data_IF_733904395386
#
_entry.id   IF_733904395386
#
_cell.length_a   1.000
_cell.length_b   1.000
_cell.length_c   1.000
_cell.angle_alpha   90.00
_cell.angle_beta   90.00
_cell.angle_gamma   90.00
#
_symmetry.space_group_name_H-M   'P 1'
#
loop_
_entity.id
_entity.type
_entity.pdbx_description
1 polymer ?
#
# COMPACT_ATOMS: atom_id res chain seq x y z
N UNK A 1 -9.92 -10.30 -49.24
CA UNK A 1 -9.92 -8.76 -48.73
C UNK A 1 -9.85 -8.73 -47.27
N UNK A 2 -8.60 -9.73 -46.81
CA UNK A 2 -8.88 -9.31 -45.57
C UNK A 2 -8.41 -7.90 -45.16
N UNK A 3 -9.56 -7.66 -44.03
CA UNK A 3 -9.25 -6.44 -43.30
C UNK A 3 -8.03 -6.31 -42.36
N UNK A 4 -6.87 -5.84 -42.57
CA UNK A 4 -5.88 -5.94 -41.60
C UNK A 4 -6.45 -5.21 -40.78
N UNK A 5 -7.46 -5.00 -39.68
CA UNK A 5 -8.06 -4.41 -38.42
C UNK A 5 -7.22 -5.25 -37.66
N UNK A 6 -5.93 -4.11 -36.73
CA UNK A 6 -5.45 -4.20 -35.38
C UNK A 6 -6.45 -4.85 -34.44
N UNK A 7 -6.08 -5.81 -34.30
CA UNK A 7 -7.13 -6.45 -32.78
C UNK A 7 -7.04 -5.94 -31.91
N UNK A 8 -8.32 -4.99 -31.43
CA UNK A 8 -8.40 -3.94 -30.56
C UNK A 8 -8.14 -4.49 -28.91
N UNK A 9 -8.29 -5.60 -28.66
CA UNK A 9 -7.77 -6.29 -26.98
C UNK A 9 -6.51 -6.44 -27.40
N UNK A 10 -5.52 -6.52 -28.49
CA UNK A 10 -4.34 -6.03 -28.46
C UNK A 10 -3.98 -4.65 -28.00
N UNK A 11 -4.44 -3.87 -28.99
CA UNK A 11 -4.58 -2.67 -28.52
C UNK A 11 -4.50 -1.81 -27.13
N UNK A 12 -5.87 -2.59 -26.39
CA UNK A 12 -6.23 -2.71 -24.83
C UNK A 12 -5.14 -3.03 -24.06
N UNK A 13 -4.65 -4.25 -24.25
CA UNK A 13 -3.79 -4.71 -23.66
C UNK A 13 -2.37 -4.04 -23.34
N UNK A 14 -2.04 -3.17 -24.51
CA UNK A 14 -0.82 -2.41 -24.63
C UNK A 14 -1.16 -1.38 -24.02
N UNK A 15 -2.14 -0.83 -24.71
CA UNK A 15 -2.21 0.62 -23.29
C UNK A 15 -2.10 0.27 -22.02
N UNK A 16 -3.31 -0.45 -21.21
CA UNK A 16 -2.93 -0.61 -19.96
C UNK A 16 -1.88 -0.87 -19.51
N UNK A 17 -0.95 -1.71 -19.99
CA UNK A 17 -0.08 -1.83 -19.58
C UNK A 17 1.13 -0.85 -19.78
N UNK A 18 1.17 -0.05 -20.81
CA UNK A 18 1.64 1.12 -21.01
C UNK A 18 1.37 2.55 -19.85
N UNK A 19 0.20 2.30 -19.45
CA UNK A 19 -0.16 3.19 -18.45
C UNK A 19 -0.02 2.96 -17.01
N UNK A 20 0.10 1.56 -16.72
CA UNK A 20 0.63 0.64 -15.80
C UNK A 20 2.31 1.08 -15.35
N UNK A 21 2.68 1.12 -16.56
CA UNK A 21 4.44 1.27 -16.73
C UNK A 21 4.48 2.78 -16.55
N UNK A 22 4.35 3.44 -16.99
CA UNK A 22 4.44 5.28 -16.81
C UNK A 22 3.78 5.26 -15.69
N UNK A 23 3.05 5.10 -14.78
CA UNK A 23 2.29 5.64 -12.92
C UNK A 23 3.46 4.97 -12.50
N UNK A 24 4.32 3.44 -12.48
CA UNK A 24 4.89 2.73 -12.04
C UNK A 24 6.42 3.90 -11.99
N UNK A 25 6.99 4.01 -13.01
CA UNK A 25 8.46 5.08 -13.54
C UNK A 25 7.80 6.64 -12.98
N UNK A 26 6.52 7.10 -13.21
CA UNK A 26 6.36 8.26 -11.93
C UNK A 26 6.51 7.86 -10.57
N UNK A 27 5.87 6.95 -9.36
CA UNK A 27 5.55 6.94 -8.86
C UNK A 27 7.16 6.68 -8.08
N UNK A 28 7.60 5.86 -8.71
CA UNK A 28 9.00 5.08 -7.98
C UNK A 28 10.18 6.41 -8.16
N UNK A 29 10.70 6.92 -9.39
CA UNK A 29 11.37 8.15 -9.54
C UNK A 29 11.26 9.45 -8.86
N UNK A 30 9.56 9.88 -8.16
CA UNK A 30 9.28 10.57 -6.81
C UNK A 30 9.55 9.67 -5.86
N UNK A 31 9.56 8.57 -5.28
CA UNK A 31 8.92 8.11 -3.81
C UNK A 31 10.49 7.71 -3.59
N UNK A 32 11.46 7.11 -4.41
CA UNK A 32 12.70 6.27 -3.49
C UNK A 32 13.57 8.48 -3.26
N UNK A 33 14.09 9.34 -4.09
CA UNK A 33 14.14 10.44 -3.46
C UNK A 33 13.76 11.38 -2.78
N UNK A 34 12.70 11.61 -2.92
CA UNK A 34 11.83 12.27 -1.57
C UNK A 34 11.88 11.37 -0.43
N UNK A 35 11.88 9.91 0.05
CA UNK A 35 11.95 9.33 1.08
C UNK A 35 13.10 9.26 1.59
N UNK A 36 14.41 9.22 0.84
CA UNK A 36 15.79 9.36 0.80
C UNK A 36 16.33 11.11 1.49
N UNK A 37 15.73 11.82 1.00
CA UNK A 37 15.82 13.40 1.45
C UNK A 37 15.06 13.73 2.17
N UNK A 38 13.74 12.82 2.69
CA UNK A 38 13.30 13.57 4.01
C UNK A 38 13.87 13.17 5.48
N UNK A 39 14.20 14.39 6.25
CA UNK A 39 14.66 14.46 7.35
C UNK A 39 13.69 15.22 8.40
N UNK A 40 13.18 15.04 9.69
CA UNK A 40 12.33 14.95 10.62
C UNK A 40 13.00 16.23 11.21
N UNK A 41 11.45 16.92 11.34
CA UNK A 41 12.12 18.34 11.86
C UNK A 41 12.10 18.23 13.24
N UNK A 42 12.68 18.70 14.29
CA UNK A 42 12.37 19.08 15.72
C UNK A 42 11.42 20.67 15.64
N UNK A 43 10.74 20.75 16.83
CA UNK A 43 9.89 21.31 17.26
C UNK A 43 10.48 21.72 18.24
N UNK A 44 10.37 23.74 18.97
CA UNK A 44 11.33 23.96 20.04
C UNK A 44 10.03 23.66 21.19
N UNK A 45 8.90 23.63 20.62
CA UNK A 45 7.88 23.22 21.82
C UNK A 45 8.46 22.40 22.81
N UNK A 46 8.23 22.77 24.16
CA UNK A 46 8.28 22.47 25.25
C UNK A 46 7.05 22.06 25.54
N UNK A 47 6.42 20.27 25.66
CA UNK A 47 5.16 19.58 26.16
C UNK A 47 5.32 19.47 27.03
N UNK A 48 4.66 20.08 28.44
CA UNK A 48 4.99 18.98 29.86
C UNK A 48 4.03 17.78 30.20
N UNK A 49 4.94 16.89 30.50
CA UNK A 49 4.35 15.46 30.59
C UNK A 49 3.21 15.07 31.23
N UNK A 50 2.65 16.29 32.28
CA UNK A 50 1.38 16.78 33.01
C UNK A 50 0.53 16.88 31.86
N UNK A 51 0.29 17.39 30.92
CA UNK A 51 -0.41 17.97 29.88
C UNK A 51 -0.32 17.06 28.75
N UNK A 52 -0.25 15.68 29.21
CA UNK A 52 -0.59 14.64 28.32
C UNK A 52 -1.45 13.69 29.00
N UNK A 53 -2.46 12.94 28.75
CA UNK A 53 -3.67 11.66 29.13
C UNK A 53 -3.36 10.91 28.12
N UNK A 54 -3.03 9.41 28.75
CA UNK A 54 -2.86 8.45 28.01
C UNK A 54 -4.20 7.74 27.83
N UNK A 55 -5.10 7.49 26.47
CA UNK A 55 -6.54 7.17 26.70
C UNK A 55 -6.33 6.00 26.01
N UNK A 56 -6.82 4.49 27.16
CA UNK A 56 -6.08 3.08 26.59
C UNK A 56 -7.48 2.73 26.92
N UNK A 57 -7.77 2.28 26.03
CA UNK A 57 -9.03 0.97 25.22
C UNK A 57 -8.82 -0.23 25.71
N UNK A 58 -9.27 -1.28 26.69
CA UNK A 58 -9.15 -2.46 26.72
C UNK A 58 -9.98 -3.10 27.08
N UNK A 59 -10.04 -4.55 25.95
CA UNK A 59 -11.32 -5.98 25.91
C UNK A 59 -10.33 -6.90 25.86
N UNK A 60 -10.42 -7.43 26.94
CA UNK A 60 -10.20 -9.39 27.02
C UNK A 60 -8.47 -9.55 26.69
N UNK A 61 -7.76 -8.75 26.87
CA UNK A 61 -6.22 -8.56 26.56
C UNK A 61 -5.58 -9.29 27.61
N UNK A 62 -4.26 -9.76 26.83
CA UNK A 62 -3.91 -10.69 27.55
C UNK A 62 -3.02 -9.64 29.03
N UNK A 63 -3.28 -10.42 30.18
CA UNK A 63 -3.18 -9.17 30.93
C UNK A 63 -1.92 -9.18 31.88
N UNK A 64 -0.44 -10.37 31.53
CA UNK A 64 0.83 -9.58 31.12
C UNK A 64 1.10 -8.96 30.55
N UNK A 65 0.53 -8.51 29.10
CA UNK A 65 0.61 -7.82 27.91
C UNK A 65 0.15 -6.57 28.70
N UNK A 66 -0.85 -6.54 29.09
CA UNK A 66 -1.58 -5.32 29.57
C UNK A 66 -1.11 -4.68 30.54
N UNK A 67 -0.12 -5.52 31.83
CA UNK A 67 0.60 -4.64 33.09
C UNK A 67 1.88 -3.96 32.18
N UNK A 68 2.55 -4.70 31.17
CA UNK A 68 3.93 -4.35 30.72
C UNK A 68 3.57 -3.13 29.87
N UNK A 69 2.26 -2.72 29.62
CA UNK A 69 1.44 -1.50 28.99
C UNK A 69 1.24 -0.09 29.76
N UNK A 70 0.89 -0.87 30.91
CA UNK A 70 0.57 0.49 32.50
C UNK A 70 1.80 0.80 32.44
N UNK A 71 3.11 -0.44 32.78
CA UNK A 71 3.81 0.01 33.61
C UNK A 71 5.19 0.86 32.62
N UNK A 72 4.85 0.79 31.24
CA UNK A 72 5.71 1.22 30.15
C UNK A 72 4.59 3.11 30.53
N UNK A 73 3.60 3.38 30.85
CA UNK A 73 3.16 4.76 30.17
C UNK A 73 3.16 5.38 31.58
N UNK A 74 3.69 4.60 32.98
CA UNK A 74 3.98 4.95 34.46
C UNK A 74 5.40 5.68 34.27
N UNK A 75 6.30 4.39 33.58
CA UNK A 75 7.80 4.93 33.44
C UNK A 75 7.87 6.26 32.43
N UNK A 76 7.40 6.78 31.40
CA UNK A 76 7.29 7.85 30.95
C UNK A 76 6.92 9.03 31.26
N UNK A 77 6.03 8.78 33.00
CA UNK A 77 5.65 9.89 33.43
C UNK A 77 4.11 10.33 33.30
N UNK A 78 3.19 9.91 32.19
CA UNK A 78 2.21 10.70 31.75
C UNK A 78 0.72 10.27 32.67
N UNK A 79 -0.27 11.45 32.71
CA UNK A 79 -1.30 10.88 33.12
C UNK A 79 -2.10 9.90 32.66
N UNK A 80 -2.60 8.87 32.80
CA UNK A 80 -3.70 7.82 32.37
C UNK A 80 -4.73 7.23 32.80
N UNK A 81 -5.96 7.40 31.81
CA UNK A 81 -7.14 6.34 31.79
C UNK A 81 -7.30 5.37 30.83
N UNK A 82 -8.12 4.29 31.92
CA UNK A 82 -8.04 3.14 31.13
C UNK A 82 -9.74 3.09 31.06
N UNK A 83 -10.33 2.56 29.79
CA UNK A 83 -11.63 2.43 29.57
C UNK A 83 -11.70 0.64 29.65
N UNK A 84 -12.40 -0.18 30.09
CA UNK A 84 -12.77 -1.56 30.05
C UNK A 84 -13.91 -1.07 29.16
N UNK A 85 -14.00 -2.02 28.26
CA UNK A 85 -15.04 -2.15 27.03
C UNK A 85 -16.19 -3.36 27.26
N UNK A 86 -16.18 -3.58 28.18
CA UNK A 86 -17.36 -4.61 28.81
C UNK A 86 -16.07 -5.76 29.06
N UNK A 87 -15.36 -5.29 30.40
CA UNK A 87 -14.35 -5.81 30.86
C UNK A 87 -14.18 -5.02 31.78
N UNK A 88 -13.60 -5.68 33.43
CA UNK A 88 -13.73 -4.75 34.50
C UNK A 88 -12.31 -5.52 35.06
N UNK A 89 -12.63 -6.68 36.51
CA UNK A 89 -11.15 -7.21 36.59
C UNK A 89 -10.51 -7.91 35.55
N UNK A 90 -9.37 -8.18 35.59
CA UNK A 90 -8.01 -7.75 36.42
C UNK A 90 -7.75 -6.18 36.66
N UNK A 91 -8.33 -5.58 35.40
CA UNK A 91 -7.86 -4.51 34.60
C UNK A 91 -8.38 -3.24 35.39
N UNK A 92 -8.88 -3.21 36.25
CA UNK A 92 -9.03 -2.33 37.29
C UNK A 92 -7.84 -2.00 38.35
N UNK A 93 -7.88 -3.38 38.86
CA UNK A 93 -6.97 -3.32 39.86
C UNK A 93 -5.67 -3.08 39.65
N UNK A 94 -5.11 -3.58 38.16
CA UNK A 94 -3.61 -3.28 37.91
C UNK A 94 -4.04 -1.27 37.79
N UNK A 95 -4.87 -0.69 36.99
CA UNK A 95 -5.35 1.05 36.90
C UNK A 95 -4.86 1.51 37.81
N UNK A 96 -6.20 0.93 39.00
CA UNK A 96 -6.30 1.87 40.40
C UNK A 96 -4.75 2.02 41.35
N UNK A 97 -4.08 0.41 41.17
CA UNK A 97 -2.74 0.32 42.28
C UNK A 97 -1.59 0.84 41.35
N UNK A 98 -1.71 1.02 39.82
CA UNK A 98 -0.12 2.07 39.34
C UNK A 98 -0.85 3.21 39.03
N UNK A 99 -1.91 3.81 39.46
CA UNK A 99 -2.29 5.38 40.01
C UNK A 99 -2.78 6.19 38.90
N UNK A 100 -3.44 5.58 37.93
CA UNK A 100 -4.35 5.90 36.87
C UNK A 100 -5.88 5.40 37.23
N UNK A 101 -6.62 6.14 36.30
CA UNK A 101 -8.07 5.91 36.54
C UNK A 101 -8.31 4.84 35.49
N UNK A 102 -9.66 4.07 36.33
CA UNK A 102 -10.62 2.98 35.41
C UNK A 102 -11.88 3.37 34.93
N UNK A 103 -12.20 3.32 34.09
CA UNK A 103 -13.66 3.85 33.74
C UNK A 103 -13.82 2.17 32.99
N UNK A 104 -15.21 1.70 33.68
CA UNK A 104 -15.75 0.23 33.13
C UNK A 104 -16.93 0.55 32.40
N UNK A 105 -17.17 0.05 31.01
CA UNK A 105 -18.24 0.20 30.61
C UNK A 105 -19.39 -1.39 30.27
N UNK A 106 -20.48 -1.26 30.69
CA UNK A 106 -21.29 -2.40 31.48
C UNK A 106 -21.22 -2.89 29.87
N UNK A 107 -21.56 -2.73 28.69
CA UNK A 107 -21.14 -3.67 27.22
C UNK A 107 -19.94 -3.22 26.06
N UNK A 108 -19.62 -4.08 25.87
CA UNK A 108 -18.68 -4.35 24.56
C UNK A 108 -19.22 -3.27 23.18
N UNK A 109 -18.54 -2.15 23.27
CA UNK A 109 -19.20 -1.28 22.27
C UNK A 109 -17.84 -0.60 21.01
N UNK A 110 -16.92 -1.42 21.26
CA UNK A 110 -15.81 -1.61 20.48
C UNK A 110 -14.86 -0.33 20.77
N UNK A 111 -13.54 -0.02 20.07
CA UNK A 111 -12.54 0.38 20.51
C UNK A 111 -13.30 1.68 20.31
N UNK A 112 -13.52 2.16 19.44
CA UNK A 112 -14.10 3.86 18.60
C UNK A 112 -15.49 4.26 19.95
N UNK A 113 -15.79 3.13 20.42
CA UNK A 113 -16.83 3.75 21.53
C UNK A 113 -16.24 3.46 22.83
N UNK A 114 -15.57 2.96 23.11
CA UNK A 114 -14.18 3.24 24.52
C UNK A 114 -13.93 4.50 24.48
N UNK A 115 -12.71 4.67 23.53
CA UNK A 115 -12.14 5.87 23.31
C UNK A 115 -13.18 7.21 23.56
N UNK A 116 -14.39 7.09 22.73
CA UNK A 116 -15.01 8.39 22.93
C UNK A 116 -15.41 8.28 24.41
N UNK A 117 -16.45 7.26 24.70
CA UNK A 117 -16.44 7.36 26.57
C UNK A 117 -15.41 7.69 26.81
N UNK A 118 -14.39 7.57 26.99
CA UNK A 118 -13.23 7.92 28.00
C UNK A 118 -12.53 9.22 27.59
N UNK A 119 -12.65 9.76 26.59
CA UNK A 119 -12.31 10.94 25.99
C UNK A 119 -13.08 12.49 26.82
N UNK A 120 -14.70 11.80 27.46
CA UNK A 120 -14.99 12.99 28.43
C UNK A 120 -14.11 13.18 29.46
N UNK A 121 -13.11 12.28 29.94
CA UNK A 121 -12.82 12.90 30.73
C UNK A 121 -11.31 13.25 30.69
N UNK A 122 -10.90 13.32 29.27
CA UNK A 122 -9.49 13.84 28.77
C UNK A 122 -9.53 15.45 28.90
N UNK A 123 -8.92 15.95 30.21
CA UNK A 123 -8.65 17.35 30.22
C UNK A 123 -7.27 17.91 29.73
N UNK A 124 -6.46 17.20 29.62
CA UNK A 124 -5.50 17.68 29.44
C UNK A 124 -4.93 18.14 28.02
N UNK A 125 -3.98 19.35 27.42
CA UNK A 125 -4.20 20.05 25.96
C UNK A 125 -3.79 18.82 25.00
N UNK A 126 -2.89 17.88 25.63
CA UNK A 126 -3.00 16.55 24.41
C UNK A 126 -3.62 15.29 25.02
N UNK A 127 -3.71 14.35 24.08
CA UNK A 127 -4.18 12.89 24.86
C UNK A 127 -3.16 12.32 23.74
N UNK A 128 -3.03 11.44 24.60
CA UNK A 128 -2.30 9.82 23.55
C UNK A 128 -3.04 8.34 23.52
N UNK A 129 -3.90 8.21 22.66
CA UNK A 129 -4.73 7.19 22.22
C UNK A 129 -3.81 5.94 21.88
N UNK A 130 -3.70 5.01 22.84
CA UNK A 130 -2.56 4.36 23.11
C UNK A 130 -3.36 2.90 23.24
N UNK A 131 -3.21 1.60 22.20
CA UNK A 131 -3.76 0.36 22.09
C UNK A 131 -3.18 -0.41 23.94
N UNK A 132 -3.61 -1.49 23.81
CA UNK A 132 -3.88 -2.32 25.88
C UNK A 132 -2.49 -2.81 25.05
N UNK A 133 -1.94 -3.00 23.79
CA UNK A 133 -1.26 -4.49 23.25
C UNK A 133 0.32 -3.70 23.30
N UNK A 134 0.14 -2.39 23.33
CA UNK A 134 1.36 -1.33 22.83
C UNK A 134 2.54 -1.08 23.97
N UNK A 135 3.74 -1.25 23.64
CA UNK A 135 4.39 -0.76 25.24
C UNK A 135 5.23 0.79 24.53
N UNK A 136 5.69 1.51 25.15
CA UNK A 136 5.96 2.58 24.94
C UNK A 136 7.37 2.71 25.35
N UNK A 137 8.46 3.04 24.50
CA UNK A 137 9.55 2.74 24.96
C UNK A 137 9.69 4.03 26.31
N UNK A 138 10.99 3.78 26.39
CA UNK A 138 11.50 5.14 27.54
C UNK A 138 11.97 5.91 26.67
N UNK A 139 11.97 7.23 26.95
CA UNK A 139 11.59 8.59 26.45
C UNK A 139 11.22 8.85 25.42
N UNK A 140 9.67 8.02 25.11
CA UNK A 140 8.84 7.83 24.02
C UNK A 140 8.26 9.61 24.15
N UNK A 141 7.54 9.90 24.86
CA UNK A 141 6.89 11.48 25.00
C UNK A 141 7.20 12.17 25.10
N UNK A 142 8.49 12.79 25.20
CA UNK A 142 9.66 13.72 24.75
C UNK A 142 10.06 13.63 23.62
N UNK A 143 9.97 12.44 22.99
CA UNK A 143 10.66 12.48 21.36
C UNK A 143 9.19 12.97 20.49
N UNK A 144 8.04 11.98 20.98
CA UNK A 144 7.40 12.26 20.21
C UNK A 144 6.63 13.72 19.96
N UNK A 145 6.39 14.82 21.15
CA UNK A 145 5.84 15.82 21.79
C UNK A 145 6.81 16.71 21.04
N UNK A 146 7.98 16.58 21.52
CA UNK A 146 9.22 17.11 20.23
C UNK A 146 8.63 17.53 18.68
N UNK A 147 8.08 17.26 18.30
CA UNK A 147 7.53 16.75 16.82
C UNK A 147 6.34 17.72 16.89
N UNK A 148 5.66 17.84 17.81
CA UNK A 148 4.31 19.00 17.81
C UNK A 148 4.83 20.37 17.56
N UNK A 149 3.76 21.23 16.89
CA UNK A 149 4.25 22.31 16.40
C UNK A 149 2.82 23.20 16.21
N UNK A 150 2.49 24.27 15.68
CA UNK A 150 1.54 24.98 15.93
C UNK A 150 0.42 24.44 14.62
N UNK A 151 1.08 23.36 13.20
CA UNK A 151 0.59 22.86 11.99
C UNK A 151 0.50 21.58 12.35
N UNK A 152 1.44 20.91 12.77
CA UNK A 152 1.77 19.24 12.88
C UNK A 152 0.95 19.33 14.32
N UNK A 153 -0.24 19.04 14.56
CA UNK A 153 -0.78 19.13 15.76
C UNK A 153 -1.23 17.29 16.30
N UNK A 154 -0.76 16.07 15.10
CA UNK A 154 -0.99 14.71 15.76
C UNK A 154 0.25 14.04 15.43
N UNK A 155 1.05 13.37 16.04
CA UNK A 155 2.27 12.39 15.48
C UNK A 155 2.36 10.71 16.55
N UNK A 156 2.77 9.79 15.15
CA UNK A 156 2.84 8.67 15.72
C UNK A 156 4.27 7.90 15.55
N UNK A 157 4.50 7.25 16.78
CA UNK A 157 5.82 6.30 16.48
C UNK A 157 5.72 5.36 15.26
N UNK A 158 6.64 4.90 14.68
CA UNK A 158 6.95 4.29 13.69
C UNK A 158 6.74 3.11 14.51
N UNK A 159 6.63 2.20 13.31
CA UNK A 159 6.30 0.21 13.90
C UNK A 159 7.00 -0.31 13.80
N UNK A 160 7.79 -0.93 14.48
CA UNK A 160 8.93 -2.08 14.57
C UNK A 160 7.84 -3.88 14.46
N UNK A 161 8.10 -4.23 13.42
CA UNK A 161 7.94 -5.84 13.52
C UNK A 161 8.57 -6.76 14.20
N UNK A 162 7.90 -7.40 15.12
CA UNK A 162 8.75 -8.31 15.66
C UNK A 162 8.40 -9.95 15.29
N UNK A 163 8.97 -10.91 15.39
CA UNK A 163 9.12 -12.45 14.93
C UNK A 163 7.99 -12.54 15.59
N UNK A 164 7.19 -13.39 14.74
CA UNK A 164 5.84 -14.00 15.48
C UNK A 164 6.40 -15.37 15.50
N UNK A 165 5.10 -16.68 15.69
CA UNK A 165 5.44 -17.71 15.55
C UNK A 165 6.39 -18.36 13.91
N UNK A 166 5.75 -17.82 13.43
CA UNK A 166 6.26 -18.26 11.68
C UNK A 166 7.24 -17.26 11.38
N UNK A 167 8.08 -17.59 11.33
CA UNK A 167 9.43 -16.66 10.72
C UNK A 167 9.33 -16.22 9.26
N UNK A 168 8.52 -17.00 8.27
CA UNK A 168 8.66 -16.61 6.54
C UNK A 168 7.24 -15.75 6.77
N UNK A 169 5.83 -15.88 7.73
CA UNK A 169 5.00 -14.68 7.79
C UNK A 169 5.21 -13.22 8.18
N UNK A 170 6.42 -13.27 9.52
CA UNK A 170 7.43 -12.31 9.69
C UNK A 170 8.04 -11.83 8.48
N UNK A 171 8.76 -12.26 7.53
CA UNK A 171 9.46 -11.87 7.02
C UNK A 171 8.85 -11.09 5.73
N UNK A 172 7.27 -11.67 5.22
CA UNK A 172 6.25 -11.17 4.48
C UNK A 172 6.30 -9.44 5.21
N UNK A 173 5.25 -9.89 6.63
CA UNK A 173 4.72 -8.31 6.95
C UNK A 173 6.25 -7.16 7.58
N UNK A 174 7.48 -7.75 7.37
CA UNK A 174 8.72 -6.67 7.49
C UNK A 174 8.77 -6.21 6.40
N UNK A 175 8.72 -7.01 4.93
CA UNK A 175 8.50 -6.44 3.93
C UNK A 175 7.02 -5.35 3.47
N UNK A 176 6.55 -5.87 3.63
CA UNK A 176 5.35 -5.22 4.05
C UNK A 176 5.61 -3.74 4.45
N UNK A 177 6.05 -3.54 5.95
CA UNK A 177 6.04 -2.65 6.66
C UNK A 177 7.55 -1.57 5.87
N UNK A 178 8.06 -2.00 5.75
CA UNK A 178 9.66 -1.62 4.78
C UNK A 178 9.01 -0.41 3.76
N UNK A 179 8.24 -1.13 2.80
CA UNK A 179 7.53 -0.82 1.59
C UNK A 179 6.52 0.75 2.01
N UNK A 180 6.32 0.19 3.22
CA UNK A 180 4.88 1.07 4.10
C UNK A 180 5.97 2.58 4.54
N UNK A 181 6.69 1.95 5.27
CA UNK A 181 7.95 2.88 5.46
C UNK A 181 8.81 3.99 4.51
N UNK A 182 8.98 3.37 3.53
CA UNK A 182 10.02 4.24 2.36
C UNK A 182 8.74 5.29 1.60
N UNK A 183 7.47 4.52 1.51
CA UNK A 183 6.36 5.79 1.18
C UNK A 183 5.90 7.14 1.66
N UNK A 184 5.86 6.62 3.05
CA UNK A 184 5.83 7.05 4.20
C UNK A 184 6.59 8.59 3.91
N UNK A 185 7.95 7.69 4.04
CA UNK A 185 9.04 9.30 3.92
C UNK A 185 9.07 10.06 2.84
N UNK A 186 8.70 9.40 2.05
CA UNK A 186 8.36 10.46 0.83
C UNK A 186 6.86 11.33 0.85
N UNK A 187 5.99 10.76 1.01
CA UNK A 187 4.43 11.54 1.37
C UNK A 187 5.01 12.71 2.64
N UNK A 188 5.83 12.13 3.63
CA UNK A 188 5.96 13.59 4.51
C UNK A 188 7.25 14.22 4.27
N UNK A 189 7.77 13.85 3.30
CA UNK A 189 8.47 15.06 2.32
C UNK A 189 7.62 16.18 2.16
N UNK A 190 6.67 15.59 1.30
CA UNK A 190 5.59 16.81 0.73
C UNK A 190 4.47 17.34 1.50
N UNK A 191 4.53 16.95 3.28
CA UNK A 191 3.78 16.94 3.85
C UNK A 191 2.60 16.55 4.26
N UNK A 192 2.25 15.15 3.88
CA UNK A 192 1.33 14.34 3.94
C UNK A 192 1.30 13.29 4.88
N UNK A 193 0.32 12.46 5.64
CA UNK A 193 0.72 10.83 5.44
C UNK A 193 -0.76 10.13 4.73
N UNK A 194 -0.67 8.86 4.83
CA UNK A 194 -2.07 8.01 4.69
C UNK A 194 -2.75 8.11 5.79
N UNK A 195 -1.78 7.76 7.14
CA UNK A 195 -2.60 7.64 8.19
C UNK A 195 -1.73 7.29 9.10
N UNK A 196 -2.03 7.90 10.65
CA UNK A 196 -1.05 7.69 11.67
C UNK A 196 -0.82 5.82 12.01
N UNK A 197 0.15 5.78 13.08
CA UNK A 197 -0.24 4.37 13.25
C UNK A 197 -1.15 3.99 14.71
N UNK A 198 -2.86 3.72 14.65
CA UNK A 198 -3.34 3.34 15.48
C UNK A 198 -3.13 2.60 16.75
N UNK A 199 -1.67 1.89 17.03
CA UNK A 199 -1.42 1.49 18.01
C UNK A 199 -0.70 2.94 19.21
N UNK A 200 -0.79 4.07 18.48
CA UNK A 200 -0.08 4.97 19.38
C UNK A 200 0.12 6.52 18.55
N UNK A 201 -1.40 7.33 19.15
CA UNK A 201 -1.07 8.53 18.58
C UNK A 201 -1.06 9.53 19.45
N UNK A 202 -0.17 10.48 19.49
CA UNK A 202 0.12 11.76 20.54
C UNK A 202 -0.82 12.76 19.67
N UNK A 203 -1.85 13.82 20.24
CA UNK A 203 -2.40 14.53 19.14
C UNK A 203 -3.30 15.70 20.26
N UNK A 204 -3.17 17.12 19.41
CA UNK A 204 -4.05 17.77 20.45
C UNK A 204 -5.11 17.71 20.42
N UNK A 205 -5.59 17.84 21.61
CA UNK A 205 -7.32 17.49 22.24
C UNK A 205 -8.11 18.25 21.87
N UNK A 206 -8.01 19.45 21.89
CA UNK A 206 -8.93 20.29 21.29
C UNK A 206 -8.82 20.03 19.16
N UNK A 207 -8.34 19.43 18.83
CA UNK A 207 -8.35 19.23 17.21
C UNK A 207 -9.37 18.11 17.01
N UNK A 208 -8.96 17.46 17.56
CA UNK A 208 -9.93 15.78 17.17
C UNK A 208 -10.91 15.85 18.49
N UNK A 209 -11.04 16.79 19.20
CA UNK A 209 -12.29 16.69 19.99
C UNK A 209 -13.70 16.51 19.32
N UNK A 210 -13.96 17.80 17.83
CA UNK A 210 -15.42 17.70 17.74
C UNK A 210 -15.79 16.31 16.53
N UNK A 211 -14.65 15.85 16.24
CA UNK A 211 -14.45 14.28 15.36
C UNK A 211 -14.74 13.52 16.82
N UNK A 212 -13.96 13.02 17.76
CA UNK A 212 -14.58 11.79 18.68
C UNK A 212 -15.72 12.20 19.05
N UNK A 213 -16.43 13.28 19.66
CA UNK A 213 -17.62 13.34 20.17
C UNK A 213 -19.15 13.13 19.32
N UNK A 214 -18.70 13.34 17.86
CA UNK A 214 -19.53 13.42 17.07
C UNK A 214 -19.99 12.10 16.61
N UNK A 215 -21.47 11.46 15.93
CA UNK A 215 -22.12 10.29 15.50
C UNK A 215 -20.74 9.66 15.05
N UNK A 216 -20.06 10.10 13.99
CA UNK A 216 -19.47 9.92 12.60
C UNK A 216 -18.29 9.50 13.42
N UNK A 217 -17.74 9.24 13.90
CA UNK A 217 -16.53 8.87 14.87
C UNK A 217 -16.81 7.17 15.65
N UNK A 218 -18.06 6.99 15.86
CA UNK A 218 -18.36 5.79 16.17
C UNK A 218 -18.59 4.58 14.74
N UNK A 219 -19.29 4.97 14.14
CA UNK A 219 -19.74 5.14 12.70
C UNK A 219 -19.68 5.54 11.55
N UNK A 220 -17.70 5.41 10.95
CA UNK A 220 -18.45 6.14 9.92
C UNK A 220 -19.13 5.82 8.50
N UNK A 221 -19.60 7.39 7.93
CA UNK A 221 -21.05 7.23 7.03
C UNK A 221 -19.96 7.18 5.11
N UNK A 222 -20.63 6.39 4.38
CA UNK A 222 -20.00 6.90 2.98
C UNK A 222 -21.51 6.60 2.45
N UNK A 223 -22.43 7.17 1.98
CA UNK A 223 -23.93 7.31 1.32
C UNK A 223 -24.70 6.11 2.08
N UNK A 224 -24.45 5.15 1.59
CA UNK A 224 -25.21 3.72 2.02
C UNK A 224 -24.34 2.64 3.24
N UNK A 225 -23.27 2.74 3.02
CA UNK A 225 -22.29 2.13 3.85
C UNK A 225 -21.30 2.84 5.10
N UNK A 226 -21.47 1.56 5.92
CA UNK A 226 -20.62 2.09 7.16
C UNK A 226 -20.17 1.24 7.89
N UNK A 227 -18.68 2.33 8.33
CA UNK A 227 -17.76 1.31 8.34
C UNK A 227 -17.64 1.68 10.08
N UNK A 228 -16.55 0.74 10.91
CA UNK A 228 -16.23 0.61 12.25
C UNK A 228 -14.59 0.52 12.27
N UNK A 229 -13.97 0.20 11.16
CA UNK A 229 -12.81 0.06 11.15
C UNK A 229 -11.58 1.56 11.00
N UNK A 230 -10.52 1.66 10.71
CA UNK A 230 -9.55 2.55 10.58
C UNK A 230 -10.36 4.11 11.18
N UNK A 231 -9.98 4.03 12.82
CA UNK A 231 -9.95 5.20 13.60
C UNK A 231 -9.04 6.08 13.25
N UNK A 232 -7.75 5.69 13.34
CA UNK A 232 -6.43 6.34 12.75
C UNK A 232 -6.36 6.97 11.44
N UNK A 233 -6.87 6.43 10.25
CA UNK A 233 -7.30 6.63 9.50
C UNK A 233 -8.18 7.71 9.41
N UNK A 234 -9.13 7.97 10.20
CA UNK A 234 -10.44 8.99 10.04
C UNK A 234 -9.88 10.05 11.05
N UNK A 235 -9.16 9.84 12.35
CA UNK A 235 -8.15 10.96 12.79
C UNK A 235 -7.77 11.61 12.00
N UNK A 236 -6.56 10.64 11.15
CA UNK A 236 -5.70 11.70 9.95
C UNK A 236 -6.04 12.35 9.12
N UNK A 237 -7.77 11.77 8.23
CA UNK A 237 -8.36 12.60 7.90
C UNK A 237 -8.83 13.96 8.26
N UNK A 238 -9.43 13.75 9.21
CA UNK A 238 -10.36 15.01 9.82
C UNK A 238 -8.94 15.84 10.31
N UNK A 239 -7.78 15.76 10.76
CA UNK A 239 -6.71 16.44 10.97
C UNK A 239 -6.13 17.18 9.37
N UNK A 240 -6.10 16.60 8.55
CA UNK A 240 -5.98 17.37 7.18
C UNK A 240 -7.21 17.79 6.84
N UNK A 241 -8.64 17.62 6.80
CA UNK A 241 -9.76 18.39 6.59
C UNK A 241 -9.68 19.76 7.15
N UNK A 242 -9.06 19.79 8.39
CA UNK A 242 -9.03 21.40 9.27
C UNK A 242 -7.86 22.16 9.20
N UNK A 243 -7.25 21.68 7.96
CA UNK A 243 -5.74 22.58 7.79
C UNK A 243 -4.76 22.44 8.41
N UNK A 244 -4.60 20.75 8.83
CA UNK A 244 -3.28 20.88 10.32
C UNK A 244 -2.90 19.43 9.72
N UNK A 245 -1.60 19.41 9.71
CA UNK A 245 -0.86 18.27 9.71
C UNK A 245 -0.15 17.26 10.79
N UNK A 246 -0.18 16.22 9.84
CA UNK A 246 0.08 14.66 10.87
C UNK A 246 1.17 13.92 10.59
N UNK A 247 2.57 13.54 11.53
CA UNK A 247 3.20 12.60 10.74
C UNK A 247 3.56 11.34 11.89
N UNK A 248 4.62 10.78 10.87
CA UNK A 248 5.38 9.42 11.91
C UNK A 248 6.47 9.63 11.88
N UNK A 249 7.37 9.58 12.98
CA UNK A 249 8.77 9.47 13.78
C UNK A 249 9.16 8.35 13.50
N UNK A 250 10.51 8.47 13.20
CA UNK A 250 11.31 7.03 13.35
C UNK A 250 12.12 7.49 14.34
N UNK A 251 11.81 8.09 15.52
CA UNK A 251 13.00 8.55 16.37
C UNK A 251 12.46 7.55 17.84
N UNK A 252 11.42 7.46 17.88
CA UNK A 252 10.34 6.65 18.58
C UNK A 252 9.65 5.37 17.67
N UNK A 253 10.38 4.00 18.57
CA UNK A 253 9.82 2.80 17.60
C UNK A 253 9.01 2.23 18.80
N UNK A 254 7.76 1.47 18.24
CA UNK A 254 6.67 0.46 18.79
C UNK A 254 6.88 -0.75 18.22
N UNK A 255 6.65 -1.40 19.39
CA UNK A 255 6.32 -3.39 18.67
C UNK A 255 5.72 -3.72 18.44
N UNK A 256 5.21 -4.17 17.31
CA UNK A 256 4.32 -5.06 17.52
C UNK A 256 4.70 -6.56 16.72
N UNK A 257 3.97 -7.45 17.28
CA UNK A 257 4.45 -9.12 16.55
C UNK A 257 3.43 -9.59 15.54
N UNK A 258 4.15 -9.59 14.74
CA UNK A 258 3.59 -10.44 13.43
C UNK A 258 2.69 -11.49 13.48
N UNK A 259 1.42 -11.88 12.50
CA UNK A 259 0.53 -12.64 12.90
C UNK A 259 1.50 -14.20 13.14
N UNK A 260 0.75 -15.21 13.70
CA UNK A 260 1.38 -16.15 13.98
C UNK A 260 1.47 -17.50 12.91
N UNK A 261 0.58 -17.02 11.73
CA UNK A 261 0.14 -18.10 10.42
C UNK A 261 0.07 -17.40 9.26
N UNK A 262 -0.02 -17.54 8.19
CA UNK A 262 -0.40 -16.56 7.13
C UNK A 262 -1.99 -16.47 6.93
N UNK A 263 -2.72 -17.65 7.41
CA UNK A 263 -4.25 -17.24 7.71
C UNK A 263 -4.19 -16.05 8.68
N UNK A 264 -3.73 -15.49 9.65
CA UNK A 264 -3.73 -14.16 10.65
C UNK A 264 -3.82 -13.28 9.59
N UNK A 265 -2.61 -13.28 9.26
CA UNK A 265 -1.60 -12.50 8.24
C UNK A 265 -2.81 -12.04 7.30
N UNK A 266 -3.20 -12.58 6.32
CA UNK A 266 -4.38 -12.27 5.19
C UNK A 266 -5.35 -11.95 6.10
N UNK A 267 -6.23 -12.35 7.34
CA UNK A 267 -7.05 -11.63 7.24
C UNK A 267 -7.21 -10.10 7.82
N UNK A 268 -5.73 -9.93 8.48
CA UNK A 268 -5.28 -8.55 8.54
C UNK A 268 -5.46 -8.14 7.70
N UNK A 269 -4.83 -8.43 6.28
CA UNK A 269 -4.53 -7.45 5.21
C UNK A 269 -6.19 -6.93 4.69
N UNK A 270 -6.86 -7.96 4.73
CA UNK A 270 -8.22 -7.74 4.30
C UNK A 270 -8.96 -6.95 4.89
N UNK A 271 -8.79 -6.89 5.89
CA UNK A 271 -9.72 -5.60 7.36
C UNK A 271 -8.58 -4.35 6.38
N UNK A 272 -7.50 -4.10 6.48
CA UNK A 272 -6.32 -2.98 6.25
C UNK A 272 -7.26 -2.81 5.27
N UNK A 273 -7.12 -3.16 3.63
CA UNK A 273 -7.73 -3.09 2.12
C UNK A 273 -8.90 -2.41 2.28
N UNK A 274 -9.96 -3.43 3.59
CA UNK A 274 -11.27 -2.72 3.01
C UNK A 274 -11.42 -1.70 3.90
N UNK A 275 -10.67 -1.19 5.10
CA UNK A 275 -10.57 0.17 5.36
C UNK A 275 -10.03 1.11 4.80
N UNK A 276 -8.96 0.76 4.05
CA UNK A 276 -8.09 1.58 3.50
C UNK A 276 -9.02 2.20 2.08
N UNK A 277 -9.49 1.34 0.88
CA UNK A 277 -10.26 1.57 -0.02
C UNK A 277 -11.75 2.37 0.23
N UNK A 278 -12.24 2.17 1.49
CA UNK A 278 -13.61 2.97 2.33
C UNK A 278 -13.33 4.47 2.29
N UNK A 279 -11.85 4.58 2.72
CA UNK A 279 -11.42 6.33 3.21
C UNK A 279 -10.86 6.46 1.93
N UNK A 280 -10.04 6.05 0.60
CA UNK A 280 -10.22 6.53 -0.37
C UNK A 280 -10.91 7.41 -1.34
N UNK A 281 -12.63 6.38 -1.06
CA UNK A 281 -13.62 6.51 -1.52
C UNK A 281 -13.95 7.87 -1.01
N UNK A 282 -13.96 8.24 0.31
CA UNK A 282 -14.82 8.86 1.20
C UNK A 282 -13.76 10.32 0.83
N UNK A 283 -12.24 10.03 0.48
CA UNK A 283 -11.27 11.41 0.84
C UNK A 283 -11.96 11.83 -0.80
N UNK A 284 -12.06 10.79 -2.05
CA UNK A 284 -12.35 11.43 -3.00
C UNK A 284 -13.50 12.28 -3.02
N UNK A 285 -14.62 11.65 -2.26
CA UNK A 285 -16.16 12.49 -2.16
C UNK A 285 -15.94 13.36 -1.38
N UNK A 286 -15.02 13.88 -0.19
CA UNK A 286 -15.21 15.15 0.56
C UNK A 286 -14.02 15.75 0.16
N UNK A 287 -13.87 15.49 -0.80
CA UNK A 287 -12.29 16.70 -1.50
C UNK A 287 -10.70 16.59 -0.56
N UNK A 288 -10.51 15.24 0.65
CA UNK A 288 -9.65 15.78 1.57
C UNK A 288 -8.26 15.24 0.90
N UNK A 289 -8.58 14.00 -0.41
CA UNK A 289 -7.61 13.67 -1.50
C UNK A 289 -6.25 15.31 -1.58
N UNK A 290 -7.25 15.72 -2.21
CA UNK A 290 -6.45 17.02 -3.02
C UNK A 290 -5.95 17.85 -2.17
N UNK A 291 -6.36 17.80 -1.22
CA UNK A 291 -6.36 18.56 0.44
C UNK A 291 -4.62 18.56 1.16
N UNK A 292 -4.38 16.85 0.80
CA UNK A 292 -3.14 16.81 1.11
C UNK A 292 -1.76 16.39 0.03
N UNK A 293 -2.57 17.25 -0.97
CA UNK A 293 -1.37 17.56 -2.30
C UNK A 293 -1.82 16.60 -3.27
N UNK A 294 -0.94 17.07 -4.40
CA UNK A 294 -0.85 16.29 -5.79
C UNK A 294 -0.21 14.79 -5.63
N UNK A 295 0.99 15.01 -5.20
CA UNK A 295 1.48 13.67 -5.27
C UNK A 295 1.43 12.82 -3.85
N UNK A 296 0.41 12.57 -2.87
CA UNK A 296 -0.53 12.10 -2.01
C UNK A 296 -1.47 11.25 -3.06
N UNK A 297 -2.39 12.12 -3.48
CA UNK A 297 -3.52 11.71 -4.89
C UNK A 297 -3.34 10.82 -5.59
N UNK A 298 -1.74 11.05 -6.17
CA UNK A 298 -1.21 10.35 -7.20
C UNK A 298 -1.05 8.87 -6.66
N UNK A 299 -0.17 8.85 -5.21
CA UNK A 299 0.49 8.20 -4.77
C UNK A 299 -0.80 7.06 -4.38
N UNK A 300 -1.79 7.53 -3.46
CA UNK A 300 -2.98 6.42 -3.19
C UNK A 300 -3.87 6.26 -4.81
N UNK A 301 -3.86 6.95 -5.72
CA UNK A 301 -4.32 6.42 -6.76
C UNK A 301 -3.92 5.04 -7.74
N UNK A 302 -2.37 5.42 -7.34
CA UNK A 302 -1.61 4.41 -8.16
C UNK A 302 -1.83 2.89 -7.32
N UNK A 303 -1.55 3.17 -5.95
CA UNK A 303 -1.71 2.09 -5.04
C UNK A 303 -2.97 1.20 -5.15
N UNK A 304 -3.80 2.05 -5.05
CA UNK A 304 -5.23 1.19 -5.36
C UNK A 304 -6.20 1.09 -6.67
N UNK A 305 -5.81 1.26 -7.52
CA UNK A 305 -5.77 1.36 -8.93
C UNK A 305 -5.23 -0.18 -9.61
N UNK A 306 -3.66 0.24 -9.51
CA UNK A 306 -2.79 -0.48 -9.52
C UNK A 306 -3.06 -1.92 -9.87
N UNK A 307 -3.72 -2.68 -8.23
CA UNK A 307 -4.02 -4.23 -8.69
C UNK A 307 -5.41 -4.63 -9.39
N UNK A 308 -6.53 -3.17 -9.66
CA UNK A 308 -7.47 -3.74 -10.88
C UNK A 308 -6.92 -3.38 -12.43
N UNK A 309 -6.07 -2.66 -12.71
CA UNK A 309 -5.55 -2.12 -13.88
C UNK A 309 -4.85 -3.51 -14.21
N UNK A 310 -3.58 -4.29 -13.37
CA UNK A 310 -3.20 -5.73 -13.38
C UNK A 310 -3.71 -6.89 -13.41
N UNK A 311 -5.03 -6.58 -12.69
CA UNK A 311 -5.95 -7.56 -12.48
C UNK A 311 -6.22 -7.76 -14.45
N UNK A 312 -7.25 -6.70 -14.61
CA UNK A 312 -7.48 -6.28 -16.32
C UNK A 312 -6.48 -6.75 -17.24
N UNK A 313 -5.17 -6.10 -16.99
CA UNK A 313 -4.33 -6.64 -18.10
C UNK A 313 -4.29 -7.92 -18.11
N UNK A 314 -3.62 -8.52 -17.01
CA UNK A 314 -3.72 -10.19 -16.68
C UNK A 314 -4.62 -10.45 -17.74
N UNK A 315 -6.16 -10.33 -17.42
CA UNK A 315 -6.97 -11.01 -17.83
C UNK A 315 -7.22 -10.91 -19.30
N UNK A 316 -6.63 -9.94 -19.88
CA UNK A 316 -6.78 -9.62 -21.70
C UNK A 316 -5.60 -10.72 -22.13
N UNK A 317 -4.42 -10.63 -21.55
CA UNK A 317 -3.46 -11.34 -21.57
C UNK A 317 -3.89 -13.01 -22.23
N UNK A 318 -4.51 -13.31 -20.40
CA UNK A 318 -4.89 -14.45 -20.96
C UNK A 318 -5.82 -14.83 -21.95
N UNK A 319 -7.32 -13.78 -22.14
CA UNK A 319 -7.65 -13.98 -23.47
C UNK A 319 -6.84 -14.00 -24.62
N UNK A 320 -6.30 -13.32 -24.83
CA UNK A 320 -5.20 -13.56 -26.25
C UNK A 320 -4.71 -15.03 -26.42
N UNK A 321 -3.98 -14.60 -25.56
CA UNK A 321 -3.29 -16.02 -25.28
C UNK A 321 -3.91 -17.37 -25.42
N UNK A 322 -5.59 -17.60 -24.86
CA UNK A 322 -6.04 -18.69 -24.82
C UNK A 322 -6.87 -18.72 -26.52
N UNK A 323 -7.49 -17.68 -26.86
CA UNK A 323 -7.66 -17.54 -28.47
C UNK A 323 -6.68 -18.22 -29.38
N UNK A 324 -5.69 -17.29 -28.83
CA UNK A 324 -4.30 -18.10 -30.14
C UNK A 324 -4.28 -19.53 -30.02
N UNK A 325 -4.38 -20.14 -28.81
CA UNK A 325 -4.14 -21.54 -28.23
C UNK A 325 -5.40 -22.10 -28.91
N UNK A 326 -6.65 -21.48 -29.01
CA UNK A 326 -7.86 -22.38 -29.10
C UNK A 326 -7.69 -22.57 -31.19
N UNK A 327 -7.49 -21.15 -31.27
CA UNK A 327 -7.44 -20.93 -33.14
C UNK A 327 -6.35 -22.10 -33.92
N UNK A 328 -5.26 -21.91 -33.67
CA UNK A 328 -4.20 -22.75 -33.50
C UNK A 328 -3.94 -24.21 -33.02
N UNK A 329 -5.11 -24.85 -31.80
CA UNK A 329 -4.89 -26.20 -31.61
C UNK A 329 -4.28 -27.55 -31.52
N UNK A 330 -5.09 -27.55 -33.49
CA UNK A 330 -4.47 -28.72 -34.24
C UNK A 330 -3.20 -28.54 -34.54
N UNK A 331 -2.67 -27.40 -34.66
CA UNK A 331 -0.77 -27.33 -35.18
C UNK A 331 -0.02 -27.11 -33.90
N UNK A 332 -0.74 -26.52 -32.50
CA UNK A 332 0.17 -27.09 -31.13
C UNK A 332 -0.05 -28.00 -30.86
N UNK A 333 -0.86 -28.91 -31.36
CA UNK A 333 -1.16 -30.65 -30.78
C UNK A 333 0.14 -31.24 -31.49
N UNK A 334 -0.13 -31.02 -33.02
CA UNK A 334 0.65 -31.62 -33.72
C UNK A 334 2.54 -31.50 -33.72
N UNK A 335 3.06 -29.98 -32.92
CA UNK A 335 3.84 -29.83 -32.84
C UNK A 335 4.11 -30.51 -31.27
N UNK A 336 3.52 -30.45 -30.38
CA UNK A 336 4.10 -31.16 -29.35
C UNK A 336 3.94 -32.53 -29.21
N UNK A 337 3.44 -33.47 -30.39
CA UNK A 337 3.27 -34.82 -30.50
C UNK A 337 4.83 -35.39 -31.36
N UNK A 338 4.68 -34.37 -32.34
CA UNK A 338 6.33 -34.38 -33.07
C UNK A 338 7.27 -34.77 -32.34
N UNK A 339 7.33 -33.57 -31.49
CA UNK A 339 8.72 -33.15 -31.26
C UNK A 339 8.43 -32.47 -29.73
N UNK A 340 8.40 -33.33 -28.66
CA UNK A 340 7.99 -31.95 -27.22
C UNK A 340 9.43 -31.76 -26.87
N UNK A 341 10.67 -31.87 -27.11
CA UNK A 341 11.99 -30.72 -26.94
C UNK A 341 11.83 -29.99 -27.61
N UNK A 342 11.83 -30.50 -28.82
CA UNK A 342 11.93 -28.77 -29.79
C UNK A 342 10.50 -27.67 -29.54
N UNK A 343 9.85 -27.67 -28.73
CA UNK A 343 8.54 -27.56 -28.69
C UNK A 343 9.13 -26.30 -27.34
N UNK A 344 9.69 -27.22 -26.59
CA UNK A 344 9.94 -26.73 -25.28
C UNK A 344 10.98 -25.74 -25.41
N UNK A 345 12.17 -26.12 -26.41
CA UNK A 345 13.01 -25.26 -26.78
C UNK A 345 12.67 -23.69 -27.76
N UNK A 346 11.88 -24.34 -28.45
CA UNK A 346 11.09 -22.67 -29.07
C UNK A 346 10.11 -22.10 -28.71
N UNK A 347 9.73 -22.51 -27.72
CA UNK A 347 8.93 -21.64 -26.38
C UNK A 347 10.09 -20.64 -25.82
N UNK A 348 11.25 -21.59 -25.54
CA UNK A 348 12.03 -20.97 -24.25
C UNK A 348 12.88 -19.89 -25.05
N UNK A 349 13.58 -20.47 -26.02
CA UNK A 349 14.14 -19.62 -27.06
C UNK A 349 13.72 -18.38 -28.09
N UNK A 350 12.19 -18.81 -27.93
CA UNK A 350 11.69 -17.70 -28.37
C UNK A 350 11.40 -16.94 -27.31
N UNK A 351 10.98 -16.96 -25.95
CA UNK A 351 10.87 -15.90 -24.65
C UNK A 351 12.37 -15.14 -25.24
N UNK A 352 13.71 -15.81 -24.49
CA UNK A 352 14.30 -15.44 -24.95
C UNK A 352 15.06 -14.47 -25.86
N UNK A 353 14.58 -14.46 -27.41
CA UNK A 353 14.57 -13.85 -28.26
C UNK A 353 14.25 -12.87 -28.11
N UNK A 354 12.68 -12.72 -27.50
CA UNK A 354 11.71 -11.79 -27.27
C UNK A 354 12.17 -10.53 -26.23
N UNK A 355 12.88 -11.43 -25.29
CA UNK A 355 14.14 -10.50 -24.26
C UNK A 355 14.90 -9.83 -25.01
N UNK A 356 15.61 -10.40 -26.25
CA UNK A 356 16.66 -9.84 -26.40
C UNK A 356 16.60 -9.41 -27.82
N UNK A 357 15.95 -9.48 -28.68
CA UNK A 357 15.64 -9.30 -29.65
C UNK A 357 14.06 -8.33 -30.35
N UNK A 358 14.10 -7.61 -30.37
CA UNK A 358 12.93 -6.34 -30.91
C UNK A 358 12.63 -7.12 -32.07
N UNK A 359 11.33 -8.03 -32.71
CA UNK A 359 11.12 -8.37 -33.22
C UNK A 359 9.54 -8.08 -33.60
N UNK A 360 9.04 -7.29 -34.30
CA UNK A 360 7.57 -6.54 -34.70
C UNK A 360 6.78 -7.04 -35.42
N UNK A 361 6.78 -8.45 -35.23
CA UNK A 361 5.65 -9.39 -36.09
C UNK A 361 4.38 -9.57 -35.64
N UNK A 362 3.30 -7.96 -36.78
CA UNK A 362 2.88 -8.57 -37.68
C UNK A 362 3.73 -8.33 -38.90
N UNK A 363 4.48 -7.19 -38.76
CA UNK A 363 5.01 -6.52 -39.86
C UNK A 363 6.38 -7.79 -40.66
N UNK A 364 7.11 -7.88 -39.51
CA UNK A 364 8.33 -8.89 -40.40
C UNK A 364 7.64 -10.54 -40.47
N UNK A 365 6.76 -10.64 -40.43
CA UNK A 365 5.62 -11.81 -40.82
C UNK A 365 5.47 -11.69 -42.05
N UNK A 366 4.74 -10.28 -42.66
CA UNK A 366 4.56 -10.27 -44.33
C UNK A 366 5.97 -10.31 -44.82
N UNK A 367 6.85 -9.04 -44.15
CA UNK A 367 8.43 -9.29 -45.22
C UNK A 367 9.17 -10.70 -45.11
N UNK A 368 8.94 -11.43 -44.28
CA UNK A 368 9.42 -12.82 -44.23
C UNK A 368 8.57 -13.70 -45.27
N UNK A 369 7.28 -13.87 -45.95
CA UNK A 369 6.74 -14.08 -46.61
C UNK A 369 7.08 -13.87 -48.07
N UNK A 370 7.85 -12.76 -48.43
CA UNK A 370 8.73 -12.68 -49.26
C UNK A 370 10.16 -12.45 -49.94
N UNK A 371 10.24 -13.61 -49.00
CA UNK A 371 11.63 -14.02 -48.79
C UNK A 371 12.61 -15.26 -50.30
N UNK A 372 11.48 -15.40 -50.80
CA UNK A 372 11.53 -16.35 -51.75
C UNK A 372 12.21 -15.72 -53.40
N UNK A 373 12.66 -14.26 -53.29
CA UNK A 373 12.90 -13.05 -53.71
C UNK A 373 14.31 -12.65 -53.76
N UNK A 374 15.12 -12.82 -53.64
CA UNK A 374 16.66 -12.29 -54.02
C UNK A 374 17.19 -11.82 -52.35
N UNK A 375 18.50 -12.78 -52.21
CA UNK A 375 19.55 -13.02 -51.19
C UNK A 375 19.76 -11.26 -51.01
N UNK A 376 19.45 -10.17 -52.16
CA UNK A 376 20.31 -8.90 -51.48
C UNK A 376 19.27 -8.10 -50.84
N UNK A 377 18.84 -8.38 -49.62
CA UNK A 377 17.48 -7.00 -49.09
C UNK A 377 17.75 -6.92 -47.84
N UNK A 378 18.90 -6.75 -47.32
CA UNK A 378 19.88 -6.20 -46.19
C UNK A 378 20.46 -5.64 -45.75
N UNK A 379 20.44 -4.75 -47.77
CA UNK A 379 20.94 -3.44 -47.41
C UNK A 379 20.09 -2.17 -47.98
N UNK A 380 19.41 -1.34 -47.00
CA UNK A 380 19.21 -0.15 -47.00
C UNK A 380 18.33 0.31 -45.78
N UNK A 381 18.91 0.54 -45.03
CA UNK A 381 18.42 1.09 -43.54
C UNK A 381 18.35 3.01 -44.27
N UNK A 382 17.44 3.34 -43.78
CA UNK A 382 17.41 4.51 -43.44
C UNK A 382 17.70 5.76 -44.24
N UNK A 383 16.79 6.18 -45.53
CA UNK A 383 16.85 7.91 -46.01
C UNK A 383 15.54 8.52 -45.96
N UNK A 384 15.21 9.49 -45.38
CA UNK A 384 15.10 10.75 -45.59
C UNK A 384 13.15 10.39 -46.25
N UNK A 385 12.11 10.67 -45.17
CA UNK A 385 10.91 10.88 -45.79
C UNK A 385 9.77 9.79 -45.20
N UNK A 386 9.40 9.62 -43.78
CA UNK A 386 8.25 9.33 -43.24
C UNK A 386 7.42 8.62 -43.91
N UNK A 387 7.66 7.36 -45.30
CA UNK A 387 6.51 6.38 -45.36
C UNK A 387 7.25 4.93 -45.24
N UNK A 388 6.79 3.93 -44.54
CA UNK A 388 7.26 2.83 -44.48
C UNK A 388 6.21 2.16 -45.78
N UNK A 389 6.78 1.16 -46.17
CA UNK A 389 6.50 1.36 -47.55
C UNK A 389 6.67 -0.58 -47.81
N UNK A 390 5.81 -1.32 -48.07
CA UNK A 390 5.52 -2.48 -48.33
C UNK A 390 5.04 -3.05 -50.12
N UNK A 391 6.16 -3.37 -50.51
CA UNK A 391 5.87 -3.77 -52.20
C UNK A 391 5.36 -2.15 -53.40
N UNK A 392 6.12 -1.52 -52.85
CA UNK A 392 5.72 -0.09 -53.10
C UNK A 392 4.33 0.64 -53.17
N UNK A 393 3.55 0.13 -51.92
CA UNK A 393 2.48 0.80 -51.04
C UNK A 393 2.66 1.27 -50.22
N UNK A 394 1.87 2.74 -49.87
CA UNK A 394 2.22 2.90 -48.42
C UNK A 394 1.45 1.99 -47.28
N UNK A 395 2.21 2.20 -46.59
CA UNK A 395 1.62 1.33 -45.26
C UNK A 395 0.08 2.11 -44.81
N UNK A 396 -1.13 1.11 -44.28
CA UNK A 396 -1.77 2.15 -43.66
C UNK A 396 -1.37 2.55 -42.26
N UNK A 397 -2.17 4.31 -42.07
CA UNK A 397 -1.77 5.32 -41.37
C UNK A 397 -1.62 4.26 -40.02
N UNK A 398 -3.07 3.69 -39.68
CA UNK A 398 -3.34 3.14 -38.61
C UNK A 398 -1.91 1.75 -38.24
N UNK A 399 -1.47 1.01 -39.08
CA UNK A 399 0.10 0.28 -38.77
C UNK A 399 0.98 1.31 -38.52
N UNK A 400 1.15 2.31 -38.67
CA UNK A 400 1.95 3.01 -38.73
C UNK A 400 1.89 3.62 -37.08
N UNK A 401 0.92 3.96 -36.92
CA UNK A 401 0.69 4.59 -35.61
C UNK A 401 0.69 3.22 -34.53
N UNK A 402 0.24 2.47 -34.83
CA UNK A 402 0.99 1.06 -34.37
C UNK A 402 2.16 0.48 -33.64
N UNK A 403 2.59 0.63 -34.77
CA UNK A 403 3.99 0.46 -35.07
C UNK A 403 4.71 1.25 -34.28
N UNK A 404 4.46 2.78 -34.12
CA UNK A 404 5.42 3.58 -33.28
C UNK A 404 4.64 3.80 -31.40
N UNK A 405 3.57 3.17 -31.77
CA UNK A 405 2.91 2.85 -30.24
C UNK A 405 3.57 2.10 -29.51
N UNK A 406 3.33 0.38 -30.08
CA UNK A 406 4.25 -0.06 -29.56
C UNK A 406 5.89 -0.72 -29.34
N UNK A 407 6.42 0.48 -29.68
CA UNK A 407 8.02 0.60 -29.83
C UNK A 407 8.09 1.73 -28.33
N UNK A 408 6.77 2.28 -28.32
CA UNK A 408 6.88 3.49 -27.14
C UNK A 408 6.61 2.61 -25.65
N UNK A 409 5.57 1.69 -26.57
CA UNK A 409 4.70 0.92 -25.24
C UNK A 409 6.58 -0.04 -24.55
N UNK A 410 7.27 -1.00 -25.28
CA UNK A 410 8.42 -1.53 -25.21
C UNK A 410 9.46 -0.47 -24.64
N UNK A 411 9.98 0.72 -24.83
CA UNK A 411 10.70 1.92 -24.37
C UNK A 411 10.70 2.32 -22.86
N UNK A 412 9.22 2.38 -22.98
CA UNK A 412 8.40 2.37 -21.56
C UNK A 412 8.32 1.45 -20.69
N UNK A 413 8.41 0.06 -21.27
CA UNK A 413 8.24 -0.99 -19.86
C UNK A 413 9.44 -1.49 -19.92
N UNK A 414 10.56 -1.23 -20.32
CA UNK A 414 12.34 -1.62 -20.32
C UNK A 414 12.19 -0.43 -18.70
N UNK A 415 12.06 0.75 -19.11
CA UNK A 415 12.30 2.03 -18.55
C UNK A 415 11.70 1.42 -16.66
N UNK A 416 10.38 1.38 -17.14
CA UNK A 416 9.46 0.76 -15.64
C UNK A 416 10.65 -0.34 -15.03
N UNK A 417 11.48 -1.26 -15.86
CA UNK A 417 11.46 -2.44 -15.19
C UNK A 417 12.99 -1.88 -14.90
N UNK A 418 13.91 -1.20 -15.16
CA UNK A 418 15.03 -0.80 -14.81
C UNK A 418 14.75 0.02 -13.09
N UNK A 419 13.67 0.85 -13.28
CA UNK A 419 13.47 1.79 -12.45
C UNK A 419 13.04 0.94 -10.85
N UNK A 420 12.06 0.01 -11.29
CA UNK A 420 11.53 -1.14 -10.40
C UNK A 420 12.84 -1.87 -9.73
N UNK A 421 13.72 -2.36 -10.39
CA UNK A 421 15.12 -3.17 -10.22
C UNK A 421 15.61 -2.19 -9.35
N UNK A 422 15.70 -0.88 -9.39
CA UNK A 422 16.36 0.53 -8.24
C UNK A 422 15.50 0.59 -7.14
N UNK A 423 14.29 0.21 -7.27
CA UNK A 423 13.63 0.33 -5.75
C UNK A 423 13.88 -1.53 -4.95
N UNK A 424 13.66 -2.32 -5.73
CA UNK A 424 14.25 -3.44 -5.23
C UNK A 424 15.88 -3.34 -4.28
N UNK A 425 16.24 -3.01 -5.13
CA UNK A 425 18.12 -2.84 -5.02
C UNK A 425 18.07 -2.04 -3.00
N UNK A 426 17.36 -0.76 -3.44
CA UNK A 426 17.14 0.31 -2.51
C UNK A 426 16.75 -0.45 -1.25
N UNK A 427 15.59 -1.29 -1.32
CA UNK A 427 15.05 -2.22 -0.32
C UNK A 427 15.99 -3.05 -0.10
N UNK A 428 16.43 -4.08 -0.72
CA UNK A 428 17.87 -4.93 -0.29
C UNK A 428 18.92 -3.89 0.50
N UNK A 429 19.77 -2.74 0.15
CA UNK A 429 20.34 -2.16 0.88
C UNK A 429 20.38 -1.50 2.35
N UNK A 430 19.22 -0.67 2.19
CA UNK A 430 18.23 -0.13 3.22
C UNK A 430 18.11 -1.31 4.53
N UNK A 431 17.46 -2.86 3.89
CA UNK A 431 17.03 -4.07 4.94
C UNK A 431 18.13 -4.46 5.56
N UNK A 432 19.19 -4.35 4.55
CA UNK A 432 20.81 -5.27 5.30
C UNK A 432 20.09 -6.84 6.08
N UNK A 433 19.06 -7.56 4.82
CA UNK A 433 18.91 -8.79 4.62
C UNK A 433 19.40 -9.83 3.84
N UNK A 434 19.52 -11.20 4.50
CA UNK A 434 20.14 -12.07 3.48
C UNK A 434 19.23 -12.22 2.71
N UNK A 435 19.58 -12.84 1.28
CA UNK A 435 18.97 -12.98 0.11
C UNK A 435 17.42 -13.63 0.48
N UNK A 436 17.89 -14.93 1.29
CA UNK A 436 16.59 -15.44 1.37
C UNK A 436 15.70 -14.89 2.38
N UNK A 437 15.56 -14.24 3.05
CA UNK A 437 15.08 -13.58 4.16
C UNK A 437 13.82 -12.44 2.64
N UNK A 438 14.77 -11.76 2.02
CA UNK A 438 14.49 -11.03 0.97
C UNK A 438 13.45 -12.14 0.06
N UNK A 439 13.95 -13.33 -0.15
CA UNK A 439 13.10 -13.60 -1.45
C UNK A 439 11.40 -14.18 -0.78
N UNK A 440 11.63 -14.49 0.49
CA UNK A 440 9.85 -14.99 1.07
C UNK A 440 9.67 -13.31 1.41
N UNK A 441 10.18 -12.47 1.34
CA UNK A 441 9.50 -11.48 2.03
C UNK A 441 8.86 -10.75 0.75
N UNK A 442 9.61 -11.31 -0.57
CA UNK A 442 8.91 -10.68 -1.92
C UNK A 442 7.33 -11.54 -1.88
N UNK A 443 7.07 -12.52 -1.05
CA UNK A 443 5.48 -12.99 -1.19
C UNK A 443 4.38 -11.84 -0.78
N UNK A 444 4.86 -10.65 -0.15
CA UNK A 444 4.19 -9.82 0.08
C UNK A 444 3.88 -8.92 -1.17
N UNK A 445 4.18 -9.03 -2.28
CA UNK A 445 3.87 -8.80 -2.95
C UNK A 445 2.34 -9.01 -3.93
N UNK A 446 2.33 -10.75 -3.98
CA UNK A 446 1.09 -11.43 -4.35
C UNK A 446 -0.31 -11.34 -3.07
N UNK A 447 0.54 -11.88 -2.33
CA UNK A 447 -0.55 -11.76 -0.88
C UNK A 447 -0.84 -10.28 -0.89
N UNK A 448 -0.56 -9.27 -1.21
CA UNK A 448 -1.56 -7.31 -1.25
C UNK A 448 -2.48 -7.34 -2.12
N UNK A 449 -2.04 -8.03 -3.43
CA UNK A 449 -2.44 -7.85 -4.38
C UNK A 449 -4.02 -8.69 -4.34
N UNK A 450 -3.59 -9.89 -4.13
CA UNK A 450 -4.98 -10.63 -3.57
C UNK A 450 -5.85 -10.27 -2.52
N UNK A 451 -5.30 -10.03 -1.75
CA UNK A 451 -6.30 -9.18 -0.66
C UNK A 451 -6.88 -7.67 -0.39
N UNK A 452 -5.96 -6.55 -1.60
CA UNK A 452 -6.89 -5.88 -1.58
C UNK A 452 -7.88 -5.75 -2.77
N UNK A 453 -7.88 -7.09 -3.89
CA UNK A 453 -8.71 -7.60 -5.24
C UNK A 453 -9.75 -7.85 -4.40
N UNK A 454 -9.61 -8.53 -3.28
CA UNK A 454 -10.76 -9.43 -2.61
C UNK A 454 -11.40 -8.29 -1.66
N UNK A 455 -10.92 -7.33 -0.57
CA UNK A 455 -10.84 -6.49 0.21
C UNK A 455 -11.96 -5.22 -0.48
N UNK A 456 -11.96 -4.78 -1.55
CA UNK A 456 -12.91 -4.03 -2.76
C UNK A 456 -13.88 -4.89 -3.17
N UNK A 457 -14.43 -6.14 -3.21
CA UNK A 457 -15.01 -6.77 -3.51
C UNK A 457 -16.04 -7.30 -2.47
N UNK A 458 -15.25 -7.31 -1.22
CA UNK A 458 -16.24 -6.87 0.38
C UNK A 458 -15.91 -5.98 1.21
N UNK A 459 -16.05 -4.66 0.42
CA UNK A 459 -15.86 -3.06 1.18
C UNK A 459 -16.98 -3.20 1.88
N UNK A 460 -18.34 -3.97 1.68
CA UNK A 460 -19.29 -3.15 2.71
C UNK A 460 -19.46 -4.48 4.01
N UNK A 461 -18.88 -5.49 3.92
CA UNK A 461 -18.22 -6.34 4.69
C UNK A 461 -17.79 -5.72 5.98
N UNK A 462 -18.02 -4.65 6.96
CA UNK A 462 -17.33 -4.27 8.17
C UNK A 462 -18.06 -4.09 9.51
N UNK A 463 -19.06 -5.29 9.63
CA UNK A 463 -19.68 -5.48 10.56
C UNK A 463 -18.91 -5.72 12.29
N UNK A 464 -17.50 -6.24 12.25
CA UNK A 464 -16.79 -6.64 13.42
C UNK A 464 -15.70 -6.01 13.81
N UNK A 465 -15.71 -5.43 14.68
CA UNK A 465 -14.05 -5.75 15.12
C UNK A 465 -13.72 -7.11 15.79
N UNK A 466 -13.12 -7.71 14.92
CA UNK A 466 -12.02 -8.88 14.94
C UNK A 466 -10.63 -8.26 15.83
N UNK A 467 -10.35 -8.26 17.02
CA UNK A 467 -9.00 -8.18 17.48
C UNK A 467 -8.46 -9.08 17.22
N UNK A 468 -6.95 -9.46 17.06
CA UNK A 468 -6.24 -10.92 16.86
C UNK A 468 -6.64 -11.90 17.47
N UNK A 469 -7.73 -12.43 17.85
CA UNK A 469 -7.95 -13.75 18.42
C UNK A 469 -6.87 -14.70 17.17
#
# INVERSE_FOLDING_TARGET
MYREMIRLDILFYLLISTIISIATIIYISFTVPLAFSYRQKFSSSKVNKNDITALIPVYNENVNTFKEVINSVKENGINFIVVGDGCDQPYREIVESSGGVFIGLAKNGGKRNAIREGFKYVKTPYVLLLDSDTVLPKGAIEKLSSKLDDKVVAVSPEIRVMPGKDKNVYYISEMMQRLRELSYRALQKVGSIVSLNGQCILVKTEVIRPLIESGDFKSVKLWRFTTILGDDRQITNYIYSKGYKAIVTSEVMVKTKAPDNLKGLLRQLVRWYRSNNFFLIKELTDGTLMKKGFFYAFTLLYWYTLPLLSLSNYLLYTEIVMRHILTHWNIIVKVITRDPIKFIEYVIVRRINNVFNLDPSPVTREISKLSHLSPNFYHHYFYHRHILVINQKPLDVNIIFFYYFYNFHNLVGEISTIVSIIMILTIILYTKKSFREFTIGMLAFPLMFFADIFALFTIWKQKKWSGRS
#
